data_IF_644662584141
#
_entry.id   IF_644662584141
#
_cell.length_a   1.000
_cell.length_b   1.000
_cell.length_c   1.000
_cell.angle_alpha   90.00
_cell.angle_beta   90.00
_cell.angle_gamma   90.00
#
_symmetry.space_group_name_H-M   'P 1'
#
loop_
_entity.id
_entity.type
_entity.pdbx_description
1 polymer ?
#
# COMPACT_ATOMS: atom_id res chain seq x y z
N UNK A 1 -3.91 -12.63 8.34
CA UNK A 1 -3.30 -11.50 8.54
C UNK A 1 -2.30 -12.34 9.24
N UNK A 2 -1.90 -12.91 9.58
CA UNK A 2 -0.56 -13.79 10.57
C UNK A 2 0.26 -14.42 9.05
N UNK A 3 -0.32 -14.81 8.15
CA UNK A 3 0.19 -15.34 6.99
C UNK A 3 1.12 -14.75 6.05
N UNK A 4 0.16 -13.34 5.73
CA UNK A 4 0.07 -12.52 5.14
C UNK A 4 1.73 -11.70 5.48
N UNK A 5 1.70 -11.22 6.78
CA UNK A 5 2.69 -10.79 7.56
C UNK A 5 4.16 -11.79 7.44
N UNK A 6 3.60 -12.72 7.85
CA UNK A 6 4.89 -13.89 7.79
C UNK A 6 5.35 -14.03 6.46
N UNK A 7 4.72 -14.29 5.03
CA UNK A 7 5.33 -14.18 4.04
C UNK A 7 5.95 -12.93 3.45
N UNK A 8 5.44 -11.75 3.49
CA UNK A 8 6.41 -10.35 3.76
C UNK A 8 7.51 -10.12 4.14
N UNK A 9 7.27 -10.74 5.60
CA UNK A 9 8.70 -10.72 7.05
C UNK A 9 9.67 -11.63 5.71
N UNK A 10 9.09 -13.10 5.82
CA UNK A 10 9.90 -13.82 5.16
C UNK A 10 10.65 -14.39 3.40
N UNK A 11 9.59 -13.42 2.61
CA UNK A 11 10.51 -12.76 1.76
C UNK A 11 11.37 -11.37 1.85
N UNK A 12 11.21 -10.62 2.61
CA UNK A 12 11.66 -9.31 3.39
C UNK A 12 13.48 -10.36 3.96
N UNK A 13 13.32 -11.05 4.59
CA UNK A 13 14.58 -11.91 5.01
C UNK A 13 15.25 -12.57 4.50
N UNK A 14 14.76 -13.66 3.37
CA UNK A 14 15.37 -13.42 2.30
C UNK A 14 15.96 -13.23 1.39
N UNK A 15 15.44 -11.74 0.85
CA UNK A 15 16.11 -10.70 -0.42
C UNK A 15 17.03 -10.12 0.80
N UNK A 16 16.99 -10.19 1.98
CA UNK A 16 18.27 -9.11 2.63
C UNK A 16 19.45 -10.14 2.68
N UNK A 17 18.77 -11.88 3.32
CA UNK A 17 19.73 -12.54 3.56
C UNK A 17 20.79 -12.78 2.03
N UNK A 18 19.85 -12.85 0.55
CA UNK A 18 20.85 -12.89 -0.88
C UNK A 18 21.44 -11.49 -1.53
N UNK A 19 20.91 -10.51 -0.64
CA UNK A 19 21.77 -9.04 -1.11
C UNK A 19 22.66 -8.94 -0.23
N UNK A 20 22.65 -9.29 1.05
CA UNK A 20 23.92 -9.68 2.18
C UNK A 20 25.33 -10.17 2.01
N UNK A 21 24.93 -11.63 1.20
CA UNK A 21 25.55 -12.46 0.31
C UNK A 21 26.60 -11.55 -0.73
N UNK A 22 25.52 -10.85 -1.51
CA UNK A 22 26.75 -10.34 -3.09
C UNK A 22 26.81 -8.98 -3.13
N UNK A 23 26.85 -8.22 -1.63
CA UNK A 23 27.47 -6.75 -1.80
C UNK A 23 28.49 -6.30 -0.56
N UNK A 24 28.52 -7.18 -0.12
CA UNK A 24 29.37 -7.13 1.54
C UNK A 24 28.42 -5.78 2.31
N UNK A 25 27.63 -5.58 1.87
CA UNK A 25 26.72 -4.24 2.50
C UNK A 25 25.77 -4.75 3.22
N UNK A 26 25.72 -5.22 4.60
CA UNK A 26 24.43 -5.18 5.13
C UNK A 26 23.83 -4.59 5.23
N UNK A 27 23.53 -3.30 5.17
CA UNK A 27 22.90 -2.13 4.95
C UNK A 27 21.82 -2.39 4.24
N UNK A 28 22.56 -2.34 2.88
CA UNK A 28 21.55 -2.42 1.21
C UNK A 28 20.52 -3.84 1.27
N UNK A 29 21.03 -4.58 2.19
CA UNK A 29 20.09 -6.03 2.13
C UNK A 29 19.26 -5.26 3.23
N UNK A 30 19.32 -4.78 4.46
CA UNK A 30 18.51 -4.96 5.30
C UNK A 30 17.45 -3.94 5.12
N UNK A 31 17.42 -2.79 4.01
CA UNK A 31 17.10 -1.74 3.60
C UNK A 31 16.30 -1.99 2.23
N UNK A 32 16.75 -2.74 1.71
CA UNK A 32 15.90 -3.20 0.27
C UNK A 32 15.15 -4.87 0.75
N UNK A 33 15.43 -5.40 1.55
CA UNK A 33 14.56 -6.33 1.85
C UNK A 33 13.27 -6.07 2.71
N UNK A 34 13.34 -5.14 3.73
CA UNK A 34 12.19 -4.67 3.94
C UNK A 34 11.54 -3.91 2.78
N UNK A 35 11.86 -3.64 1.98
CA UNK A 35 11.10 -2.46 0.79
C UNK A 35 10.95 -3.62 -0.08
N UNK A 36 11.26 -4.42 -0.54
CA UNK A 36 10.85 -5.38 -1.57
C UNK A 36 9.28 -6.38 -1.07
N UNK A 37 9.76 -6.48 0.74
CA UNK A 37 8.74 -7.19 1.09
C UNK A 37 7.23 -6.14 1.54
N UNK A 38 7.20 -5.05 2.02
CA UNK A 38 6.28 -4.28 1.44
C UNK A 38 5.69 -3.71 0.29
N UNK A 39 6.70 -3.45 -0.65
CA UNK A 39 6.44 -3.21 -1.93
C UNK A 39 5.57 -4.58 -2.31
N UNK A 40 6.49 -6.03 -2.71
CA UNK A 40 5.31 -7.14 -2.58
C UNK A 40 4.55 -7.09 -2.34
N UNK A 41 3.73 -7.22 -0.45
CA UNK A 41 2.87 -7.04 -0.02
C UNK A 41 1.71 -5.80 -0.71
N UNK A 42 2.05 -4.95 -0.83
CA UNK A 42 1.28 -3.89 -1.86
C UNK A 42 1.28 -4.27 -3.34
N UNK A 43 2.13 -5.05 -3.95
CA UNK A 43 2.14 -5.24 -5.19
C UNK A 43 1.08 -6.70 -5.60
N UNK A 44 1.34 -7.49 -4.73
CA UNK A 44 0.39 -8.77 -4.60
C UNK A 44 -0.95 -8.88 -4.29
N UNK A 45 -1.15 -7.41 -3.77
CA UNK A 45 -2.59 -7.24 -3.20
C UNK A 45 -3.64 -7.00 -4.37
N UNK A 46 -3.64 -6.99 -5.89
CA UNK A 46 -4.10 -7.09 -6.80
C UNK A 46 -4.46 -8.44 -7.17
N UNK A 47 -3.82 -9.05 -7.34
CA UNK A 47 -4.04 -11.00 -7.08
C UNK A 47 -4.87 -11.27 -5.74
N UNK A 48 -4.99 -10.65 -5.07
CA UNK A 48 -6.35 -11.35 -4.07
C UNK A 48 -7.09 -11.14 -3.92
N UNK A 49 -8.57 -11.73 -4.82
CA UNK A 49 -9.50 -10.84 -5.20
C UNK A 49 -10.09 -10.58 -3.73
N UNK A 50 -10.99 -9.52 -3.68
CA UNK A 50 -11.50 -9.11 -2.34
C UNK A 50 -12.86 -10.20 -2.66
N UNK A 51 -13.21 -11.08 -1.62
CA UNK A 51 -13.86 -12.26 -1.77
C UNK A 51 -15.23 -11.47 -1.60
N UNK A 52 -15.80 -10.14 -1.65
CA UNK A 52 -16.75 -9.56 -1.84
C UNK A 52 -17.18 -9.37 -3.59
N UNK A 53 -16.44 -9.26 -4.58
CA UNK A 53 -15.90 -9.36 -5.40
C UNK A 53 -16.33 -10.56 -6.01
N UNK A 54 -16.47 -11.49 -5.79
CA UNK A 54 -16.33 -13.09 -6.30
C UNK A 54 -18.00 -13.64 -7.14
N UNK A 55 -18.04 -13.61 -7.90
CA UNK A 55 -19.53 -14.00 -8.39
C UNK A 55 -19.62 -12.76 -9.08
N UNK A 56 -19.07 -11.44 -9.06
CA UNK A 56 -19.71 -10.27 -9.87
C UNK A 56 -19.18 -10.33 -11.65
N UNK A 57 -20.05 -10.05 -12.50
CA UNK A 57 -19.26 -9.87 -13.82
C UNK A 57 -18.45 -8.43 -14.13
N UNK A 58 -17.26 -8.42 -14.65
CA UNK A 58 -16.20 -7.67 -14.80
C UNK A 58 -17.03 -5.96 -15.00
N UNK A 59 -17.90 -6.09 -15.57
CA UNK A 59 -18.70 -4.36 -15.79
C UNK A 59 -18.93 -4.10 -14.32
N UNK A 60 -19.68 -5.21 -13.46
CA UNK A 60 -19.97 -5.03 -12.01
C UNK A 60 -18.83 -4.06 -11.19
N UNK A 61 -17.90 -5.09 -11.54
CA UNK A 61 -16.48 -4.99 -10.32
C UNK A 61 -16.14 -3.29 -10.82
N UNK A 62 -16.07 -3.07 -12.41
CA UNK A 62 -15.75 -1.87 -12.50
C UNK A 62 -16.61 -0.77 -12.55
N UNK A 63 -17.99 -1.17 -12.46
CA UNK A 63 -18.97 -0.41 -11.51
C UNK A 63 -18.97 -0.06 -10.12
N UNK A 64 -18.64 -1.04 -9.37
CA UNK A 64 -18.19 -0.81 -7.81
C UNK A 64 -16.97 -0.09 -7.53
N UNK A 65 -16.25 -0.57 -8.09
CA UNK A 65 -14.61 0.21 -7.88
C UNK A 65 -14.64 1.50 -8.41
N UNK A 66 -15.72 2.07 -9.15
CA UNK A 66 -15.43 3.50 -10.00
C UNK A 66 -16.53 4.14 -9.10
N UNK A 67 -17.16 4.03 -8.69
CA UNK A 67 -18.19 4.17 -7.58
C UNK A 67 -17.38 4.68 -6.29
N UNK A 68 -17.18 3.67 -5.34
CA UNK A 68 -16.27 3.72 -4.39
C UNK A 68 -14.79 4.74 -4.69
N UNK A 69 -14.15 4.74 -5.93
CA UNK A 69 -13.44 5.81 -6.12
C UNK A 69 -13.99 7.51 -6.46
N UNK A 70 -15.24 7.05 -7.01
CA UNK A 70 -16.67 8.68 -7.00
C UNK A 70 -17.22 9.06 -5.90
N UNK A 71 -17.05 8.17 -4.43
CA UNK A 71 -17.79 8.34 -3.41
C UNK A 71 -18.91 8.75 -3.15
N UNK A 72 -19.69 8.38 -4.58
CA UNK A 72 -20.85 8.57 -4.66
C UNK A 72 -21.60 7.47 -3.55
N UNK A 73 -23.16 7.76 -4.31
CA UNK A 73 -23.79 6.15 -3.75
C UNK A 73 -24.18 5.13 -4.78
N UNK A 74 -24.30 4.23 -4.47
CA UNK A 74 -25.07 2.93 -5.15
C UNK A 74 -26.20 3.33 -5.98
N UNK A 75 -26.31 3.32 -7.26
CA UNK A 75 -27.28 3.10 -8.07
C UNK A 75 -28.34 2.45 -8.14
N UNK A 76 -27.89 1.03 -8.42
CA UNK A 76 -28.24 -0.71 -8.09
C UNK A 76 -28.04 -1.08 -6.63
N UNK A 77 -29.17 -1.21 -6.73
CA UNK A 77 -29.31 -2.09 -5.09
C UNK A 77 -28.83 -3.38 -4.62
N UNK A 78 -29.06 -3.79 -5.64
CA UNK A 78 -27.74 -5.42 -5.88
C UNK A 78 -26.14 -5.60 -5.68
N UNK A 79 -25.89 -4.01 -6.24
CA UNK A 79 -24.37 -3.87 -5.96
C UNK A 79 -24.09 -3.09 -4.62
N UNK A 80 -25.19 -2.33 -3.72
CA UNK A 80 -25.04 -1.99 -2.86
C UNK A 80 -24.28 -2.65 -2.02
N UNK A 81 -24.97 -3.88 -1.93
CA UNK A 81 -24.05 -4.52 -0.07
C UNK A 81 -22.64 -5.09 -1.12
N UNK A 82 -22.48 -5.33 -2.19
CA UNK A 82 -20.27 -5.79 -2.33
C UNK A 82 -20.08 -4.24 -2.74
N UNK A 83 -20.27 -3.33 -2.64
CA UNK A 83 -19.45 -2.04 -2.58
C UNK A 83 -19.14 -1.94 -0.69
N UNK A 84 -20.51 -2.17 -0.07
CA UNK A 84 -20.08 -1.63 1.34
C UNK A 84 -18.90 -2.70 1.86
N UNK A 85 -19.62 -4.23 1.55
CA UNK A 85 -18.46 -4.75 1.94
C UNK A 85 -16.58 -4.77 1.08
N UNK A 86 -17.28 -3.61 0.46
CA UNK A 86 -15.35 -4.07 0.10
C UNK A 86 -15.06 -2.78 0.46
N UNK A 87 -15.87 -1.79 0.64
CA UNK A 87 -15.27 -0.57 1.41
C UNK A 87 -14.77 -0.87 3.13
N UNK A 88 -15.65 -1.84 3.56
CA UNK A 88 -15.08 -2.25 5.14
C UNK A 88 -13.56 -3.16 4.96
N UNK A 89 -13.56 -4.16 3.87
CA UNK A 89 -12.40 -4.48 3.66
C UNK A 89 -11.05 -3.77 3.65
N UNK A 90 -11.36 -2.33 2.83
CA UNK A 90 -10.39 -1.23 2.34
C UNK A 90 -10.08 -0.93 3.87
N UNK A 91 -11.02 -0.67 4.37
CA UNK A 91 -10.91 0.71 5.77
C UNK A 91 -10.71 -0.14 6.68
N UNK A 92 -10.42 -1.95 6.60
CA UNK A 92 -10.16 -2.47 7.95
C UNK A 92 -8.54 -2.82 7.91
N UNK A 93 -8.13 -2.17 6.53
CA UNK A 93 -6.38 -2.47 6.78
C UNK A 93 -6.01 -1.24 7.57
N UNK A 94 -4.46 -1.91 8.45
CA UNK A 94 -4.42 -1.51 9.29
C UNK A 94 -3.32 -0.39 9.00
N UNK A 95 -2.94 -0.25 7.64
CA UNK A 95 -1.97 0.68 7.39
C UNK A 95 -2.69 2.16 7.62
N UNK A 96 -2.05 2.98 8.88
CA UNK A 96 -2.51 4.11 9.08
C UNK A 96 -1.62 4.68 8.36
N UNK A 97 -2.27 6.31 7.89
CA UNK A 97 -1.34 7.28 7.34
C UNK A 97 -0.31 7.98 8.32
N UNK A 98 -0.21 7.49 9.42
CA UNK A 98 1.14 7.88 10.59
C UNK A 98 2.01 7.07 10.11
N UNK A 99 1.65 5.64 10.12
CA UNK A 99 2.29 4.52 9.59
C UNK A 99 3.64 4.53 8.60
N UNK A 100 2.63 5.16 7.45
CA UNK A 100 3.35 5.19 6.53
C UNK A 100 4.15 6.42 6.29
N UNK A 101 3.62 7.61 6.97
CA UNK A 101 4.61 8.81 7.17
C UNK A 101 5.76 8.25 8.08
N UNK A 102 5.84 7.36 9.14
CA UNK A 102 6.65 7.31 9.69
C UNK A 102 7.92 6.31 9.45
N UNK A 103 7.32 5.43 8.33
CA UNK A 103 7.99 4.40 6.97
C UNK A 103 9.03 5.69 6.02
N UNK A 104 8.21 6.71 5.87
CA UNK A 104 8.69 7.53 4.68
C UNK A 104 9.71 7.86 5.44
N UNK A 105 9.78 8.60 6.58
CA UNK A 105 10.72 9.77 7.68
C UNK A 105 11.65 8.57 7.87
N UNK A 106 11.48 7.59 8.48
CA UNK A 106 12.90 5.87 8.15
C UNK A 106 13.68 6.22 6.59
N UNK A 107 12.66 6.00 6.00
CA UNK A 107 13.32 5.72 4.64
C UNK A 107 14.38 6.78 4.32
N UNK A 108 13.59 8.10 4.66
CA UNK A 108 14.61 9.54 4.54
C UNK A 108 16.05 9.43 4.87
N UNK A 109 15.29 9.43 5.91
CA UNK A 109 16.65 9.26 7.21
C UNK A 109 17.63 8.43 6.72
N UNK A 110 17.40 7.11 6.29
CA UNK A 110 18.85 6.24 6.10
C UNK A 110 19.04 6.52 4.54
N UNK A 111 18.23 6.97 4.16
CA UNK A 111 18.78 7.40 2.35
C UNK A 111 19.78 8.70 2.72
N UNK A 112 19.07 9.46 3.25
CA UNK A 112 19.91 10.87 3.34
C UNK A 112 21.63 10.16 4.46
N UNK A 113 21.39 9.56 5.55
CA UNK A 113 22.66 8.94 5.96
C UNK A 113 23.36 7.79 5.29
N UNK A 114 22.65 7.50 4.13
CA UNK A 114 23.67 6.59 3.39
C UNK A 114 24.45 7.05 2.17
N UNK A 115 24.17 8.69 1.53
CA UNK A 115 24.35 9.26 0.91
C UNK A 115 25.54 10.14 1.22
N UNK A 116 25.17 10.56 2.53
CA UNK A 116 26.31 11.57 3.33
C UNK A 116 27.21 10.20 3.80
N UNK A 117 27.23 9.28 3.72
CA UNK A 117 28.65 8.17 4.34
C UNK A 117 29.15 7.69 2.92
N UNK A 118 28.70 7.55 1.98
CA UNK A 118 28.68 7.17 0.45
C UNK A 118 30.00 8.03 -0.04
N UNK A 119 29.22 9.86 0.49
CA UNK A 119 30.22 10.90 -0.32
C UNK A 119 31.34 11.47 0.24
N UNK A 120 31.77 11.11 2.08
CA UNK A 120 32.35 11.36 2.65
C UNK A 120 33.52 10.00 2.66
N UNK A 121 33.25 8.45 2.70
CA UNK A 121 34.20 7.22 2.81
C UNK A 121 34.54 7.37 1.16
N UNK A 122 33.76 7.52 0.01
CA UNK A 122 34.14 7.32 -1.22
C UNK A 122 34.45 8.46 -2.09
N UNK A 123 33.92 9.38 -2.22
CA UNK A 123 33.58 10.70 -3.00
C UNK A 123 33.37 10.95 -3.81
N UNK A 124 32.25 9.76 -3.98
CA UNK A 124 30.86 9.45 -4.72
C UNK A 124 29.79 8.62 -4.42
N UNK A 125 28.70 9.84 -5.74
CA UNK A 125 27.75 9.45 -5.55
C UNK A 125 27.08 8.70 -6.33
N UNK A 126 26.35 7.46 -5.63
CA UNK A 126 26.05 6.15 -6.51
C UNK A 126 24.02 6.68 -6.37
N UNK A 127 23.76 6.72 -7.53
CA UNK A 127 22.46 7.31 -7.99
C UNK A 127 21.40 6.27 -7.23
N UNK A 128 21.95 4.88 -7.18
CA UNK A 128 20.94 3.63 -6.74
C UNK A 128 20.71 3.31 -4.81
N UNK A 129 22.03 4.03 -5.02
CA UNK A 129 21.95 3.58 -3.49
C UNK A 129 20.85 4.61 -2.47
N UNK A 130 21.20 5.61 -1.57
CA UNK A 130 20.77 6.63 -0.38
C UNK A 130 19.85 7.70 -1.63
N UNK A 131 20.15 8.50 -2.89
CA UNK A 131 19.82 9.22 -3.17
C UNK A 131 18.56 8.45 -3.66
N UNK A 132 18.24 7.17 -3.96
CA UNK A 132 17.19 6.82 -4.67
C UNK A 132 16.37 6.45 -3.60
N UNK A 133 16.92 5.93 -2.25
CA UNK A 133 15.75 6.11 -1.02
C UNK A 133 15.16 6.91 -0.73
N UNK A 134 15.74 8.49 -0.74
CA UNK A 134 15.71 9.61 -0.45
C UNK A 134 14.27 9.73 -1.79
N UNK A 135 14.67 9.98 -3.17
CA UNK A 135 13.43 9.89 -3.51
C UNK A 135 11.94 9.30 -3.87
N UNK A 136 12.30 8.14 -2.94
CA UNK A 136 11.27 6.95 -3.04
C UNK A 136 10.44 7.62 -1.73
N UNK A 137 11.20 7.73 -0.61
CA UNK A 137 10.68 8.30 0.19
C UNK A 137 9.85 9.10 0.62
N UNK A 138 10.16 10.32 -0.65
CA UNK A 138 9.31 12.04 -0.82
C UNK A 138 8.21 11.12 -2.01
N UNK A 139 8.50 9.93 -2.61
CA UNK A 139 7.29 9.71 -3.52
C UNK A 139 6.31 9.11 -2.16
N UNK A 140 6.49 8.34 -1.47
CA UNK A 140 5.75 7.38 -0.48
C UNK A 140 5.13 8.86 0.09
N UNK A 141 5.96 9.73 0.80
CA UNK A 141 4.86 10.71 1.84
C UNK A 141 4.33 12.11 1.04
N UNK A 142 4.42 12.41 -0.43
CA UNK A 142 4.10 13.29 -0.91
C UNK A 142 3.00 12.82 -1.80
N UNK A 143 3.35 11.70 -2.63
CA UNK A 143 2.14 11.13 -3.64
C UNK A 143 1.27 10.11 -2.87
N UNK A 144 1.93 8.94 -2.65
CA UNK A 144 1.45 7.88 -1.85
C UNK A 144 0.26 7.83 -1.07
N UNK A 145 0.96 8.58 0.48
CA UNK A 145 0.05 8.92 1.73
C UNK A 145 -0.87 9.70 1.13
N UNK A 146 -0.93 11.06 0.73
CA UNK A 146 -2.06 12.16 0.69
C UNK A 146 -3.12 10.77 -0.51
N UNK A 147 -2.75 10.32 -1.38
CA UNK A 147 -3.61 9.59 -2.58
C UNK A 147 -4.10 8.50 -1.46
N UNK A 148 -3.85 7.84 -1.12
CA UNK A 148 -4.57 6.46 -0.33
C UNK A 148 -5.49 7.46 0.82
N UNK A 149 -5.19 8.62 1.71
CA UNK A 149 -5.99 9.21 2.46
C UNK A 149 -6.79 9.15 1.85
N UNK A 150 -7.00 10.12 0.64
CA UNK A 150 -8.14 10.50 -0.20
C UNK A 150 -9.11 9.15 -0.36
N UNK A 151 -8.30 8.33 -1.29
CA UNK A 151 -9.52 7.24 -1.46
C UNK A 151 -9.99 6.60 -0.14
N UNK A 152 -9.52 6.17 1.04
CA UNK A 152 -10.30 6.29 1.82
C UNK A 152 -11.13 6.99 2.52
N UNK A 153 -11.30 8.23 2.61
CA UNK A 153 -12.24 9.40 3.06
C UNK A 153 -13.12 8.83 1.44
N UNK A 154 -13.01 9.17 0.34
CA UNK A 154 -13.94 8.86 -0.85
C UNK A 154 -14.82 7.38 -0.17
N UNK A 155 -13.78 6.10 -0.26
CA UNK A 155 -14.61 4.81 -0.01
C UNK A 155 -15.52 5.31 1.26
N UNK A 156 -15.21 5.60 2.23
CA UNK A 156 -15.98 6.10 3.39
C UNK A 156 -16.95 6.85 3.13
N UNK A 157 -16.82 8.01 2.38
CA UNK A 157 -18.14 8.70 1.61
C UNK A 157 -19.71 7.70 1.09
N UNK A 158 -18.73 6.36 0.03
CA UNK A 158 -19.47 5.95 -0.64
C UNK A 158 -20.39 4.95 -0.31
N UNK A 159 -19.78 4.82 1.04
CA UNK A 159 -20.36 3.47 2.30
C UNK A 159 -21.54 4.18 2.94
N UNK A 160 -21.29 5.72 3.36
CA UNK A 160 -22.60 6.39 4.17
C UNK A 160 -23.34 7.05 3.19
N UNK A 161 -22.79 7.57 1.73
CA UNK A 161 -24.11 7.93 0.98
C UNK A 161 -24.86 6.39 0.32
N UNK A 162 -24.31 5.42 0.01
CA UNK A 162 -25.22 4.11 -0.22
C UNK A 162 -25.81 3.95 1.08
N UNK A 163 -25.85 3.49 2.23
CA UNK A 163 -26.50 3.30 3.52
C UNK A 163 -27.49 4.25 3.82
N UNK A 164 -27.30 5.43 3.39
CA UNK A 164 -28.06 6.66 3.73
C UNK A 164 -29.24 6.15 2.60
N UNK A 165 -29.44 5.80 1.13
CA UNK A 165 -29.77 5.55 0.19
C UNK A 165 -30.68 4.64 0.57
N UNK A 166 -29.59 3.38 0.77
CA UNK A 166 -30.70 1.67 0.85
C UNK A 166 -30.67 1.03 2.02
N UNK A 167 -30.33 1.52 3.03
CA UNK A 167 -30.09 1.50 4.66
C UNK A 167 -28.56 0.42 5.41
N UNK A 168 -28.44 0.46 6.46
CA UNK A 168 -27.68 0.06 7.04
C UNK A 168 -27.01 -1.38 6.20
N UNK A 169 -27.92 -2.14 5.96
CA UNK A 169 -27.58 -3.36 5.27
C UNK A 169 -28.58 -3.17 4.17
N UNK A 170 -28.06 -2.92 3.28
CA UNK A 170 -28.73 -2.72 1.75
C UNK A 170 -29.00 -4.21 1.22
N UNK A 171 -30.09 -4.81 1.35
CA UNK A 171 -30.61 -6.23 0.41
C UNK A 171 -30.38 -6.21 -1.34
N UNK A 172 -29.66 -7.09 -1.27
CA UNK A 172 -29.21 -8.11 -2.61
C UNK A 172 -29.26 -9.41 -2.96
#
# INVERSE_FOLDING_TARGET
>A
MARVVGLGLFSAVLFGVMMAFFDDNLWVAVVGGVFFGVGMAVFMRPGWEPRPLKGLDRVQRRHVTRTMRSGEAMDDPELARPLTELVDATLAIPFSPTLMRVAAGLMFALGGTSTVLAIVARGEVSLLGGPLLVLMSLALAFVFVPTAARQRERAAQAKRATQSRWGENPTG
#
